data_IF_069349655359
#
_entry.id   IF_069349655359
#
_cell.length_a   1.000
_cell.length_b   1.000
_cell.length_c   1.000
_cell.angle_alpha   90.00
_cell.angle_beta   90.00
_cell.angle_gamma   90.00
#
_symmetry.space_group_name_H-M   'P 1'
#
loop_
_entity.id
_entity.type
_entity.pdbx_description
1 polymer ?
#
# COMPACT_ATOMS: atom_id res chain seq x y z
N UNK A 1 -4.43 44.62 39.29
CA UNK A 1 -3.54 43.97 38.03
C UNK A 1 -2.83 42.37 38.53
N UNK A 2 -3.42 41.64 37.98
CA UNK A 2 -2.87 40.64 37.87
C UNK A 2 -3.87 39.58 36.73
N UNK A 3 -3.09 39.30 35.92
CA UNK A 3 -3.59 38.71 34.38
C UNK A 3 -3.40 36.99 34.57
N UNK A 4 -4.36 36.41 33.70
CA UNK A 4 -4.03 34.97 32.39
C UNK A 4 -4.55 34.12 33.31
N UNK A 5 -5.59 33.58 33.27
CA UNK A 5 -6.27 31.99 32.67
C UNK A 5 -5.12 31.33 31.97
N UNK A 6 -4.25 30.20 32.35
CA UNK A 6 -3.27 29.76 31.60
C UNK A 6 -4.13 28.99 30.21
N UNK A 7 -3.80 29.56 29.36
CA UNK A 7 -4.57 28.78 27.81
C UNK A 7 -3.86 26.91 28.73
N UNK A 8 -4.77 26.39 28.25
CA UNK A 8 -4.49 24.95 28.28
C UNK A 8 -4.37 24.67 26.26
N UNK A 9 -3.04 25.52 26.19
CA UNK A 9 -2.64 24.87 24.80
C UNK A 9 -1.60 24.54 25.30
N UNK A 10 -1.29 22.54 24.75
CA UNK A 10 -0.29 22.50 24.15
C UNK A 10 -0.41 20.80 23.93
N UNK A 11 -1.23 20.04 24.49
CA UNK A 11 -1.08 18.88 24.24
C UNK A 11 -1.76 17.91 23.56
N UNK A 12 -3.13 17.98 22.88
CA UNK A 12 -4.04 17.94 22.14
C UNK A 12 -3.80 17.76 20.76
N UNK A 13 -3.00 18.89 20.45
CA UNK A 13 -2.72 18.89 19.07
C UNK A 13 -1.41 17.78 18.07
N UNK A 14 -0.77 17.50 18.99
CA UNK A 14 0.28 16.29 18.45
C UNK A 14 -0.05 15.13 18.68
N UNK A 15 -1.18 14.84 19.16
CA UNK A 15 -1.70 13.02 19.06
C UNK A 15 -3.15 13.19 18.23
N UNK A 16 -3.07 14.41 17.42
CA UNK A 16 -4.15 14.07 15.43
C UNK A 16 -2.81 13.55 15.00
N UNK A 17 -2.07 12.54 15.40
CA UNK A 17 -1.31 11.03 14.72
C UNK A 17 -2.43 11.74 13.22
N UNK A 18 -1.91 11.65 12.13
CA UNK A 18 -2.42 11.98 11.05
C UNK A 18 -2.65 10.71 10.50
N UNK A 19 -3.58 9.66 11.05
CA UNK A 19 -4.24 9.00 10.39
C UNK A 19 -4.61 9.26 9.34
N UNK A 20 -4.05 8.60 8.10
CA UNK A 20 -4.15 8.58 7.05
C UNK A 20 -5.71 7.84 6.75
N UNK A 21 -6.73 8.66 5.91
CA UNK A 21 -8.31 8.26 6.17
C UNK A 21 -8.08 6.31 5.97
N UNK A 22 -9.01 5.77 6.05
CA UNK A 22 -9.24 4.37 6.04
C UNK A 22 -9.47 3.84 4.53
N UNK A 23 -9.85 5.13 3.36
CA UNK A 23 -10.21 5.15 2.54
C UNK A 23 -9.13 5.58 1.29
N UNK A 24 -7.85 6.68 1.81
CA UNK A 24 -6.92 6.60 1.46
C UNK A 24 -5.99 5.55 1.55
N UNK A 25 -6.11 4.39 2.89
CA UNK A 25 -4.90 3.24 3.00
C UNK A 25 -5.38 2.30 1.88
N UNK A 26 -7.01 2.41 1.83
CA UNK A 26 -7.45 1.10 0.74
C UNK A 26 -7.47 1.58 -0.96
N UNK A 27 -7.15 2.62 -1.26
CA UNK A 27 -6.49 3.24 -2.16
C UNK A 27 -5.59 2.78 -2.40
N UNK A 28 -4.08 3.59 -1.81
CA UNK A 28 -3.14 3.16 -1.73
C UNK A 28 -2.67 1.82 -2.12
N UNK A 29 -3.00 0.64 -1.14
CA UNK A 29 -3.10 -1.28 -1.03
C UNK A 29 -3.51 -0.98 -2.44
N UNK A 30 -4.67 -0.77 -3.01
CA UNK A 30 -4.97 -0.90 -4.35
C UNK A 30 -3.94 -0.67 -5.26
N UNK A 31 -3.41 0.48 -5.31
CA UNK A 31 -2.50 0.92 -6.20
C UNK A 31 -1.45 -0.06 -6.21
N UNK A 32 -0.48 -0.14 -5.34
CA UNK A 32 0.31 -0.99 -4.90
C UNK A 32 0.15 -2.67 -5.20
N UNK A 33 -0.95 -2.82 -5.30
CA UNK A 33 -1.53 -4.43 -5.92
C UNK A 33 -1.45 -4.67 -7.24
N UNK A 34 -2.14 -3.67 -7.88
CA UNK A 34 -1.91 -3.17 -9.11
C UNK A 34 -0.81 -2.84 -9.91
N UNK A 35 0.37 -2.02 -9.49
CA UNK A 35 1.34 -1.96 -9.82
C UNK A 35 2.34 -3.27 -9.90
N UNK A 36 2.09 -3.82 -8.95
CA UNK A 36 3.28 -4.88 -9.31
C UNK A 36 2.30 -6.50 -9.57
N UNK A 37 0.99 -6.39 -9.60
CA UNK A 37 0.21 -7.19 -10.94
C UNK A 37 0.89 -6.42 -12.46
N UNK A 38 0.84 -5.37 -12.54
CA UNK A 38 1.07 -4.94 -14.01
C UNK A 38 2.54 -5.04 -14.31
N UNK A 39 3.66 -5.47 -13.12
CA UNK A 39 5.32 -5.92 -13.65
C UNK A 39 5.20 -6.99 -14.05
N UNK A 40 4.80 -7.56 -13.07
CA UNK A 40 4.20 -9.19 -12.85
C UNK A 40 3.83 -9.84 -14.57
N UNK A 41 2.78 -9.54 -14.70
CA UNK A 41 2.20 -9.42 -16.14
C UNK A 41 2.99 -9.02 -17.38
N UNK A 42 3.44 -7.58 -16.84
CA UNK A 42 4.76 -7.17 -18.06
C UNK A 42 5.39 -8.28 -18.30
N UNK A 43 6.57 -9.06 -17.26
CA UNK A 43 7.14 -9.76 -17.18
C UNK A 43 6.84 -10.93 -17.68
N UNK A 44 6.16 -11.78 -17.44
CA UNK A 44 5.51 -12.98 -18.20
C UNK A 44 4.98 -12.65 -19.29
N UNK A 45 5.02 -11.62 -20.10
CA UNK A 45 4.30 -11.12 -21.46
C UNK A 45 5.63 -11.05 -22.16
N UNK A 46 6.86 -10.81 -21.66
CA UNK A 46 7.76 -10.24 -21.90
C UNK A 46 8.86 -11.74 -22.44
N UNK A 47 8.90 -12.18 -21.20
CA UNK A 47 9.18 -14.09 -21.41
C UNK A 47 8.80 -14.62 -22.42
N UNK A 48 7.26 -14.50 -22.49
CA UNK A 48 6.50 -15.74 -23.51
C UNK A 48 7.31 -15.59 -25.07
N UNK A 49 6.98 -13.98 -25.19
CA UNK A 49 7.54 -13.66 -26.36
C UNK A 49 9.28 -14.11 -26.36
N UNK A 50 9.90 -13.80 -25.56
CA UNK A 50 11.59 -13.57 -25.94
C UNK A 50 12.33 -15.08 -25.62
N UNK A 51 11.39 -15.93 -24.20
CA UNK A 51 12.52 -16.75 -23.95
C UNK A 51 11.59 -18.11 -24.49
N UNK A 52 10.01 -17.74 -25.15
CA UNK A 52 9.55 -18.93 -25.79
C UNK A 52 9.62 -20.18 -24.37
N UNK A 53 10.17 -20.06 -23.48
CA UNK A 53 9.73 -21.11 -21.84
C UNK A 53 8.95 -20.40 -21.45
N UNK A 54 7.59 -20.56 -21.48
CA UNK A 54 6.64 -20.48 -20.29
C UNK A 54 6.75 -21.52 -19.59
N UNK A 55 7.52 -20.71 -17.88
CA UNK A 55 7.47 -21.56 -16.95
C UNK A 55 6.39 -21.29 -16.36
N UNK A 56 5.28 -22.19 -16.36
CA UNK A 56 3.98 -22.71 -16.16
C UNK A 56 3.74 -22.00 -14.28
N UNK A 57 4.96 -22.22 -13.55
CA UNK A 57 4.81 -21.90 -12.34
C UNK A 57 4.88 -19.85 -12.07
N UNK A 58 5.23 -19.05 -12.97
CA UNK A 58 5.24 -17.81 -12.78
C UNK A 58 3.89 -17.49 -12.68
N UNK A 59 3.08 -18.22 -13.95
CA UNK A 59 1.37 -17.78 -13.92
C UNK A 59 0.62 -17.66 -12.17
N UNK A 60 0.56 -18.69 -11.70
CA UNK A 60 -0.01 -18.34 -10.38
C UNK A 60 0.82 -17.42 -9.17
N UNK A 61 1.86 -17.65 -9.66
CA UNK A 61 2.98 -15.89 -8.66
C UNK A 61 2.26 -14.97 -8.79
N UNK A 62 2.65 -14.53 -9.98
CA UNK A 62 2.03 -13.44 -10.60
C UNK A 62 0.32 -13.21 -9.93
N UNK A 63 -0.66 -14.14 -10.12
CA UNK A 63 -1.63 -13.27 -9.89
C UNK A 63 -1.57 -13.72 -8.20
N UNK A 64 -0.68 -14.34 -7.36
CA UNK A 64 -1.15 -14.36 -5.95
C UNK A 64 -0.75 -13.56 -5.44
N UNK A 65 1.17 -12.46 -5.46
CA UNK A 65 1.81 -11.91 -5.20
C UNK A 65 1.29 -10.57 -5.01
N UNK A 66 0.78 -9.89 -6.11
CA UNK A 66 0.09 -8.82 -5.77
C UNK A 66 -1.07 -8.57 -5.17
N UNK A 67 -1.49 -9.84 -4.36
CA UNK A 67 -3.23 -9.89 -3.64
C UNK A 67 -1.72 -9.88 -2.55
N UNK A 68 -1.24 -10.66 -2.41
CA UNK A 68 -0.84 -10.87 -0.97
C UNK A 68 -0.22 -9.33 -0.19
N UNK A 69 0.45 -8.53 -1.21
CA UNK A 69 1.41 -7.40 -0.81
C UNK A 69 0.16 -6.51 -0.56
N UNK A 70 -1.31 -6.67 -1.43
CA UNK A 70 -1.82 -5.37 -1.29
C UNK A 70 -2.53 -5.85 0.28
N UNK A 71 -2.92 -7.01 0.82
CA UNK A 71 -3.34 -7.25 1.89
C UNK A 71 -2.06 -7.02 2.87
N UNK A 72 -0.91 -7.51 2.67
CA UNK A 72 0.77 -6.68 3.51
C UNK A 72 0.50 -5.03 4.41
N UNK A 73 0.42 -4.75 2.98
CA UNK A 73 0.17 -3.35 3.05
C UNK A 73 -0.98 -2.42 3.68
N UNK A 74 -2.32 -3.14 3.44
CA UNK A 74 -3.41 -2.54 4.80
C UNK A 74 -3.09 -3.43 5.79
N UNK A 75 -2.42 -4.40 6.01
CA UNK A 75 -2.32 -4.48 7.45
C UNK A 75 -1.58 -3.79 8.46
N UNK A 76 -0.20 -3.62 7.56
CA UNK A 76 0.92 -2.89 8.13
C UNK A 76 0.41 -1.34 8.70
N UNK A 77 -1.22 -0.88 8.03
CA UNK A 77 -1.43 0.61 8.37
C UNK A 77 -2.61 0.58 9.30
N UNK A 78 -3.41 -0.71 9.56
CA UNK A 78 -4.61 -1.24 10.47
C UNK A 78 -4.02 -0.86 11.97
#
# INVERSE_FOLDING_TARGET
MKSSPRDPDTNDKDKARRQPSRLALNIAAVLVGLITFGIGAAWLIYSWIVDREAQYFAIPLVFSVPVIVAVAVRSFWD
#
